data_IF_945925522222
#
_entry.id   IF_945925522222
#
_cell.length_a   1.000
_cell.length_b   1.000
_cell.length_c   1.000
_cell.angle_alpha   90.00
_cell.angle_beta   90.00
_cell.angle_gamma   90.00
#
_symmetry.space_group_name_H-M   'P 1'
#
loop_
_entity.id
_entity.type
_entity.pdbx_description
1 polymer ?
#
# COMPACT_ATOMS: atom_id res chain seq x y z
N UNK A 1 -9.57 37.92 -16.19
CA UNK A 1 -10.66 37.03 -15.23
C UNK A 1 -9.56 35.84 -14.67
N UNK A 2 -8.70 36.30 -13.76
CA UNK A 2 -8.08 35.69 -13.08
C UNK A 2 -8.64 34.70 -12.06
N UNK A 3 -9.03 33.41 -12.36
CA UNK A 3 -9.61 32.26 -11.73
C UNK A 3 -8.55 32.06 -10.67
N UNK A 4 -8.28 33.06 -9.50
CA UNK A 4 -7.65 32.90 -8.48
C UNK A 4 -7.71 31.18 -8.20
N UNK A 5 -6.37 30.08 -8.11
CA UNK A 5 -6.66 28.54 -8.58
C UNK A 5 -6.83 27.95 -7.09
N UNK A 6 -6.62 28.51 -5.96
CA UNK A 6 -7.05 28.16 -4.59
C UNK A 6 -9.09 28.51 -4.58
N UNK A 7 -9.59 29.20 -4.75
CA UNK A 7 -10.87 29.55 -4.85
C UNK A 7 -11.79 28.46 -5.99
N UNK A 8 -11.13 27.98 -6.66
CA UNK A 8 -11.84 27.14 -7.82
C UNK A 8 -11.43 25.31 -6.91
N UNK A 9 -10.16 25.41 -6.21
CA UNK A 9 -10.44 24.06 -6.00
C UNK A 9 -11.05 24.08 -4.13
N UNK A 10 -11.23 25.26 -3.63
CA UNK A 10 -12.27 25.47 -2.08
C UNK A 10 -13.22 25.20 -2.80
N UNK A 11 -13.73 25.99 -3.60
CA UNK A 11 -15.37 25.30 -4.97
C UNK A 11 -15.44 24.26 -4.90
N UNK A 12 -14.68 23.42 -5.47
CA UNK A 12 -14.65 22.06 -6.08
C UNK A 12 -15.03 21.04 -4.67
N UNK A 13 -14.09 21.25 -3.80
CA UNK A 13 -14.49 20.50 -1.98
C UNK A 13 -15.96 21.07 -2.09
N UNK A 14 -16.37 22.30 -1.78
CA UNK A 14 -17.44 22.19 -1.29
C UNK A 14 -18.68 21.54 -2.07
N UNK A 15 -18.63 21.88 -3.29
CA UNK A 15 -19.29 20.75 -4.12
C UNK A 15 -19.49 19.57 -4.29
N UNK A 16 -18.00 18.72 -3.70
CA UNK A 16 -17.97 17.57 -3.46
C UNK A 16 -18.66 16.93 -2.41
N UNK A 17 -18.69 18.05 -1.04
CA UNK A 17 -19.24 17.46 -0.19
C UNK A 17 -20.92 17.88 0.12
N UNK A 18 -21.35 18.91 -0.87
CA UNK A 18 -22.79 19.10 -0.81
C UNK A 18 -23.26 17.80 -1.48
N UNK A 19 -22.72 17.57 -2.85
CA UNK A 19 -23.27 16.37 -3.67
C UNK A 19 -23.03 14.84 -2.98
N UNK A 20 -22.05 14.55 -1.83
CA UNK A 20 -22.62 13.52 -1.10
C UNK A 20 -23.45 14.10 0.16
N UNK A 21 -23.61 14.87 0.51
CA UNK A 21 -24.61 14.69 1.13
C UNK A 21 -25.78 15.15 0.79
N UNK A 22 -26.10 15.08 -0.80
CA UNK A 22 -27.37 15.25 -1.14
C UNK A 22 -27.55 13.61 -1.60
N UNK A 23 -26.75 12.80 -1.93
CA UNK A 23 -26.71 11.44 -2.10
C UNK A 23 -26.96 10.97 -1.05
N UNK A 24 -26.09 11.31 0.21
CA UNK A 24 -26.83 10.35 1.38
C UNK A 24 -28.44 10.72 1.51
N UNK A 25 -29.09 11.82 1.35
CA UNK A 25 -30.40 12.11 1.44
C UNK A 25 -31.25 11.56 0.37
N UNK A 26 -30.77 11.04 -0.69
CA UNK A 26 -31.53 9.73 -1.65
C UNK A 26 -31.56 8.50 -1.52
N UNK A 27 -30.51 8.19 -0.90
CA UNK A 27 -29.74 6.61 -0.76
C UNK A 27 -30.29 6.61 0.97
N UNK A 28 -30.17 4.85 1.61
CA UNK A 28 -30.70 4.87 2.83
C UNK A 28 -28.85 4.64 3.25
N UNK A 29 -29.24 5.30 4.68
CA UNK A 29 -28.30 5.50 5.77
C UNK A 29 -26.89 4.33 5.98
N UNK A 30 -27.76 2.95 5.71
CA UNK A 30 -26.99 1.60 5.41
C UNK A 30 -25.92 1.59 5.00
N UNK A 31 -26.03 2.09 3.63
CA UNK A 31 -25.46 2.16 2.29
C UNK A 31 -24.52 3.32 1.70
N UNK A 32 -24.42 4.40 2.74
CA UNK A 32 -23.54 5.57 2.50
C UNK A 32 -23.78 6.73 3.93
N UNK A 33 -22.40 6.58 4.42
CA UNK A 33 -22.46 7.55 5.85
C UNK A 33 -22.79 8.67 5.11
N UNK A 34 -23.60 9.67 6.72
CA UNK A 34 -22.91 11.02 6.48
C UNK A 34 -21.62 11.82 6.44
N UNK A 35 -21.49 12.67 5.63
CA UNK A 35 -19.84 12.78 5.87
C UNK A 35 -19.76 13.60 7.14
N UNK A 36 -20.36 14.03 7.99
CA UNK A 36 -20.22 14.27 9.29
C UNK A 36 -19.89 12.74 10.37
N UNK A 37 -21.02 12.13 9.94
CA UNK A 37 -20.81 10.47 10.48
C UNK A 37 -19.25 10.32 10.35
N UNK A 38 -18.77 10.18 9.04
CA UNK A 38 -17.54 9.42 8.68
C UNK A 38 -16.25 10.05 9.77
N UNK A 39 -16.57 11.58 9.68
CA UNK A 39 -15.56 12.34 10.52
C UNK A 39 -15.71 12.38 11.88
N UNK A 40 -16.92 12.38 12.52
CA UNK A 40 -16.58 11.86 13.83
C UNK A 40 -16.00 10.31 14.23
N UNK A 41 -16.83 9.26 13.35
CA UNK A 41 -16.16 7.80 13.51
C UNK A 41 -14.79 8.12 13.51
N UNK A 42 -14.10 8.43 12.52
CA UNK A 42 -13.09 8.78 12.38
C UNK A 42 -11.94 9.23 13.39
N UNK A 43 -12.78 10.47 13.67
CA UNK A 43 -11.68 11.07 15.24
C UNK A 43 -12.02 10.28 16.00
N UNK A 44 -13.30 9.10 16.64
CA UNK A 44 -13.07 8.74 17.88
C UNK A 44 -12.46 7.43 17.29
N UNK A 45 -12.14 6.86 16.55
CA UNK A 45 -10.91 6.12 16.42
C UNK A 45 -9.57 6.07 16.26
N UNK A 46 -9.05 7.85 16.09
CA UNK A 46 -8.16 8.13 16.66
C UNK A 46 -8.12 8.50 18.18
N UNK A 47 -9.05 9.17 18.46
CA UNK A 47 -8.94 9.08 19.72
C UNK A 47 -9.17 8.05 20.61
N UNK A 48 -9.54 6.68 20.70
CA UNK A 48 -9.97 5.16 20.75
C UNK A 48 -8.21 4.52 21.12
N UNK A 49 -7.41 4.82 19.61
CA UNK A 49 -6.23 4.81 19.73
C UNK A 49 -6.00 3.30 18.86
N UNK A 50 -7.45 3.19 18.18
CA UNK A 50 -7.12 1.86 17.33
C UNK A 50 -6.57 2.37 15.75
N UNK A 51 -7.04 2.96 15.33
CA UNK A 51 -6.82 3.58 13.98
C UNK A 51 -4.99 3.65 13.88
N UNK A 52 -4.71 4.51 15.34
CA UNK A 52 -2.97 4.65 14.99
C UNK A 52 -2.21 3.49 15.01
N UNK A 53 -3.03 2.78 16.30
CA UNK A 53 -2.56 1.33 16.18
C UNK A 53 -1.97 0.38 14.94
N UNK A 54 -3.36 0.18 14.44
CA UNK A 54 -3.34 -0.52 12.96
C UNK A 54 -2.66 -0.04 12.09
N UNK A 55 -2.34 1.53 12.43
CA UNK A 55 -1.64 2.30 11.12
C UNK A 55 -0.53 1.67 10.82
N UNK A 56 -0.06 2.29 12.62
CA UNK A 56 1.38 1.62 12.89
C UNK A 56 2.05 0.20 12.43
N UNK A 57 1.29 -1.16 13.05
CA UNK A 57 1.56 -1.93 12.55
C UNK A 57 2.17 -2.21 10.79
N UNK A 58 1.05 -1.72 9.89
CA UNK A 58 1.03 -2.02 8.66
C UNK A 58 1.71 -1.06 8.36
N UNK A 59 2.56 0.35 8.59
CA UNK A 59 3.24 0.98 8.31
C UNK A 59 4.89 0.29 8.57
N UNK A 60 4.91 -0.32 9.91
CA UNK A 60 6.47 -0.97 10.48
C UNK A 60 6.41 -1.86 9.28
N UNK A 61 5.35 -2.65 8.95
CA UNK A 61 5.71 -3.71 8.44
C UNK A 61 6.30 -3.40 6.98
N UNK A 62 5.66 -2.85 6.53
CA UNK A 62 6.22 -1.85 4.71
C UNK A 62 7.74 -1.10 5.18
N UNK A 63 7.75 -0.67 6.64
CA UNK A 63 8.99 -0.23 5.65
C UNK A 63 10.13 -1.21 6.65
N UNK A 64 10.40 -2.36 7.31
CA UNK A 64 10.83 -3.24 6.97
C UNK A 64 11.09 -4.68 5.88
N UNK A 65 10.00 -4.95 5.68
CA UNK A 65 9.95 -4.93 4.56
C UNK A 65 10.33 -4.52 3.35
N UNK A 66 10.60 -3.18 3.03
CA UNK A 66 11.07 -2.17 2.13
C UNK A 66 12.88 -2.22 2.42
N UNK A 67 12.79 -2.04 3.45
CA UNK A 67 14.53 -2.09 3.79
C UNK A 67 15.05 -3.27 3.48
N UNK A 68 14.89 -4.09 3.95
CA UNK A 68 14.74 -5.73 3.26
C UNK A 68 15.12 -6.00 2.20
N UNK A 69 14.14 -5.64 1.65
CA UNK A 69 14.22 -6.10 -0.09
C UNK A 69 15.13 -4.93 -0.71
N UNK A 70 15.20 -3.37 -0.60
CA UNK A 70 15.94 -2.75 -0.88
C UNK A 70 17.19 -2.95 -0.26
N UNK A 71 17.72 -3.31 0.80
CA UNK A 71 19.32 -3.82 0.90
C UNK A 71 19.85 -5.21 0.07
N UNK A 72 18.87 -6.25 0.34
CA UNK A 72 19.41 -7.64 -0.59
C UNK A 72 19.42 -7.01 -1.85
N UNK A 73 17.78 -6.36 -2.50
CA UNK A 73 18.05 -6.26 -3.84
C UNK A 73 19.15 -5.29 -4.77
N UNK A 74 19.78 -4.11 -3.63
CA UNK A 74 20.88 -3.80 -3.85
C UNK A 74 22.36 -4.46 -3.75
N UNK A 75 22.60 -5.45 -3.26
CA UNK A 75 23.36 -6.06 -3.01
C UNK A 75 23.58 -7.00 -3.87
N UNK A 76 22.26 -7.63 -4.46
CA UNK A 76 22.55 -8.80 -5.45
C UNK A 76 22.79 -7.84 -6.58
N UNK A 77 21.97 -6.84 -7.08
CA UNK A 77 22.13 -5.89 -8.34
C UNK A 77 23.68 -5.88 -8.64
N UNK A 78 24.01 -5.37 -7.20
CA UNK A 78 25.86 -4.55 -7.41
C UNK A 78 26.25 -5.78 -8.17
N UNK A 79 26.12 -7.10 -7.19
CA UNK A 79 27.56 -9.08 -7.46
C UNK A 79 26.74 -8.82 -8.76
N UNK A 80 25.81 -8.58 -9.47
CA UNK A 80 25.47 -9.22 -10.91
C UNK A 80 25.85 -8.37 -11.85
N UNK A 81 25.58 -6.72 -11.47
CA UNK A 81 26.29 -5.47 -12.48
C UNK A 81 27.53 -6.16 -12.43
N UNK A 82 28.52 -6.74 -11.63
CA UNK A 82 30.17 -6.13 -11.31
C UNK A 82 30.55 -7.61 -12.13
N UNK A 83 29.63 -8.61 -12.08
CA UNK A 83 30.04 -9.73 -13.16
C UNK A 83 29.58 -10.32 -14.48
N UNK A 84 29.87 -9.62 -15.10
CA UNK A 84 29.48 -10.37 -16.79
C UNK A 84 28.51 -11.23 -16.87
N UNK A 85 29.53 -12.35 -16.16
CA UNK A 85 29.01 -14.05 -16.56
C UNK A 85 27.80 -14.27 -15.24
N UNK A 86 27.50 -14.03 -14.58
CA UNK A 86 26.57 -13.64 -13.55
C UNK A 86 25.19 -13.43 -14.43
N UNK A 87 25.38 -11.68 -15.04
CA UNK A 87 25.13 -11.02 -15.54
C UNK A 87 23.97 -11.94 -16.11
N UNK A 88 24.81 -12.26 -17.49
CA UNK A 88 23.80 -13.58 -18.55
C UNK A 88 23.24 -14.64 -18.26
N UNK A 89 23.29 -15.34 -16.92
CA UNK A 89 23.11 -16.47 -16.20
C UNK A 89 21.31 -16.38 -15.74
N UNK A 90 21.71 -15.13 -14.97
CA UNK A 90 20.64 -14.77 -13.80
C UNK A 90 19.45 -13.46 -14.83
N UNK A 91 19.97 -13.19 -15.71
CA UNK A 91 19.31 -12.46 -16.26
C UNK A 91 17.72 -12.50 -16.83
N UNK A 92 17.76 -14.23 -16.88
CA UNK A 92 16.61 -14.84 -17.71
C UNK A 92 15.61 -15.23 -16.17
N UNK A 93 16.47 -15.54 -14.63
CA UNK A 93 15.66 -16.02 -13.76
C UNK A 93 14.97 -14.43 -12.96
N UNK A 94 15.55 -13.14 -13.30
CA UNK A 94 15.50 -12.36 -12.76
C UNK A 94 14.45 -11.60 -12.87
N UNK A 95 14.30 -11.73 -14.33
CA UNK A 95 13.56 -11.10 -15.13
C UNK A 95 12.05 -11.91 -15.08
N UNK A 96 12.10 -13.77 -14.86
CA UNK A 96 11.21 -14.30 -14.31
C UNK A 96 10.51 -14.29 -13.26
N UNK A 97 11.66 -13.61 -11.88
CA UNK A 97 10.76 -13.65 -10.41
C UNK A 97 10.27 -12.17 -10.88
N UNK A 98 10.49 -11.03 -11.19
CA UNK A 98 9.95 -9.90 -11.65
C UNK A 98 8.62 -9.79 -12.15
N UNK A 99 8.61 -10.91 -12.78
CA UNK A 99 7.53 -11.10 -13.88
C UNK A 99 6.17 -11.64 -12.78
N UNK A 100 6.66 -12.53 -11.67
CA UNK A 100 5.60 -13.49 -10.80
C UNK A 100 4.55 -12.60 -10.16
N UNK A 101 3.65 -12.96 -10.01
CA UNK A 101 2.52 -11.78 -9.56
C UNK A 101 2.94 -12.06 -7.94
N UNK A 102 2.67 -10.76 -7.33
CA UNK A 102 2.81 -10.77 -5.85
C UNK A 102 1.96 -11.39 -5.40
N UNK A 103 0.51 -11.99 -5.66
CA UNK A 103 -0.43 -13.21 -5.08
C UNK A 103 0.25 -14.62 -4.72
N UNK A 104 0.62 -14.77 -6.08
CA UNK A 104 1.52 -16.50 -6.27
C UNK A 104 2.44 -16.38 -5.14
N UNK A 105 3.11 -15.06 -5.24
CA UNK A 105 4.29 -15.39 -3.83
C UNK A 105 3.49 -15.37 -2.49
N UNK A 106 2.43 -14.75 -2.24
CA UNK A 106 2.03 -14.43 -0.85
C UNK A 106 2.00 -16.03 -0.62
N UNK A 107 0.83 -16.79 -1.41
CA UNK A 107 0.24 -18.41 -1.40
C UNK A 107 1.39 -18.98 -0.92
N UNK A 108 2.17 -18.87 -1.74
CA UNK A 108 3.59 -19.96 -1.15
C UNK A 108 4.17 -19.65 -0.35
N UNK A 109 4.61 -18.21 0.31
CA UNK A 109 5.22 -17.93 1.72
C UNK A 109 3.74 -18.34 2.76
N UNK A 110 2.62 -18.74 2.51
CA UNK A 110 2.16 -19.12 3.79
C UNK A 110 1.75 -20.31 3.96
N UNK A 111 1.66 -21.34 2.54
CA UNK A 111 2.06 -22.86 2.58
C UNK A 111 3.50 -23.14 3.32
N UNK A 112 4.12 -22.48 2.96
CA UNK A 112 5.56 -23.03 3.82
C UNK A 112 5.68 -22.28 5.00
N UNK A 113 5.28 -21.07 5.73
CA UNK A 113 5.78 -20.47 6.95
C UNK A 113 4.31 -20.17 7.87
N UNK A 114 3.19 -21.04 7.17
CA UNK A 114 1.78 -20.90 7.41
C UNK A 114 1.45 -19.24 7.68
N UNK A 115 -0.11 -19.18 7.47
CA UNK A 115 -0.63 -18.13 7.77
C UNK A 115 -0.02 -17.14 9.13
N UNK A 116 0.43 -16.12 9.09
CA UNK A 116 1.24 -15.39 9.99
C UNK A 116 1.73 -14.41 9.06
N UNK A 117 2.33 -12.99 10.01
CA UNK A 117 2.53 -11.94 9.45
C UNK A 117 4.35 -11.88 9.01
N UNK A 118 4.72 -13.04 9.44
CA UNK A 118 6.23 -13.05 8.87
C UNK A 118 6.58 -13.41 7.43
N UNK A 119 5.20 -14.65 7.58
CA UNK A 119 4.88 -14.92 5.86
C UNK A 119 4.73 -14.01 4.94
N UNK A 120 3.48 -12.74 5.04
CA UNK A 120 3.80 -11.94 4.59
C UNK A 120 4.67 -10.94 4.13
N UNK A 121 5.67 -10.79 4.91
CA UNK A 121 6.52 -9.83 4.92
C UNK A 121 7.87 -10.33 4.53
N UNK A 122 7.83 -11.69 3.92
CA UNK A 122 8.66 -12.28 3.48
C UNK A 122 8.60 -12.59 1.93
N UNK A 123 7.02 -12.26 1.72
CA UNK A 123 6.47 -12.66 0.50
C UNK A 123 6.68 -10.77 -0.18
N UNK A 124 6.68 -10.06 0.40
CA UNK A 124 6.80 -8.66 0.05
C UNK A 124 8.19 -8.48 -0.11
N UNK A 125 9.07 -8.94 0.60
CA UNK A 125 10.70 -8.90 0.45
C UNK A 125 10.62 -9.83 -0.55
N UNK A 126 10.74 -10.97 -1.06
CA UNK A 126 10.57 -11.64 -2.03
C UNK A 126 10.21 -11.00 -3.92
N UNK A 127 9.31 -10.89 -3.57
CA UNK A 127 8.53 -9.88 -4.70
C UNK A 127 8.72 -8.81 -4.92
N UNK A 128 9.28 -7.84 -4.17
CA UNK A 128 10.17 -6.81 -4.69
C UNK A 128 11.73 -6.67 -4.61
N UNK A 129 12.55 -7.62 -4.01
CA UNK A 129 13.39 -7.77 -4.46
C UNK A 129 13.82 -8.35 -6.29
N UNK A 130 14.94 -7.98 -6.71
CA UNK A 130 15.27 -8.14 -8.40
C UNK A 130 15.33 -9.84 -8.52
#
# INVERSE_FOLDING_TARGET
>A
MHSHPALTRMLSMVVFILLWQAAVMLFTPDLLPAPYAVLTNLMGHVDSGELPHHLTITLRRIAISFLCAMLLGSLLGLVIGHFKRLDLWLDSVVTLALNVPALVTIILCFIWFGLNETAALIAVIVNKTP
#
